data_IF_376452209345
#
_entry.id   IF_376452209345
#
_cell.length_a   1.000
_cell.length_b   1.000
_cell.length_c   1.000
_cell.angle_alpha   90.00
_cell.angle_beta   90.00
_cell.angle_gamma   90.00
#
_symmetry.space_group_name_H-M   'P 1'
#
loop_
_entity.id
_entity.type
_entity.pdbx_description
1 polymer ?
#
# COMPACT_ATOMS: atom_id res chain seq x y z
N UNK A 1 -49.88 -17.65 -50.26
CA UNK A 1 -48.83 -16.53 -49.90
C UNK A 1 -49.02 -16.73 -48.60
N UNK A 2 -48.27 -16.21 -47.67
CA UNK A 2 -47.97 -16.62 -46.29
C UNK A 2 -49.08 -15.99 -45.45
N UNK A 3 -49.73 -16.31 -44.49
CA UNK A 3 -49.73 -16.52 -42.52
C UNK A 3 -48.83 -14.76 -42.17
N UNK A 4 -49.73 -13.71 -41.77
CA UNK A 4 -49.16 -12.80 -40.99
C UNK A 4 -50.09 -12.49 -39.38
N UNK A 5 -49.49 -13.59 -38.29
CA UNK A 5 -50.35 -13.26 -37.29
C UNK A 5 -49.77 -12.44 -36.59
N UNK A 6 -50.92 -11.63 -35.78
CA UNK A 6 -49.91 -10.90 -34.85
C UNK A 6 -49.10 -11.40 -33.57
N UNK A 7 -48.47 -10.37 -32.98
CA UNK A 7 -47.43 -10.90 -31.87
C UNK A 7 -48.28 -9.70 -30.86
N UNK A 8 -49.22 -9.82 -29.88
CA UNK A 8 -49.22 -8.73 -29.11
C UNK A 8 -48.08 -9.10 -28.05
N UNK A 9 -47.36 -7.98 -27.68
CA UNK A 9 -46.41 -7.97 -26.58
C UNK A 9 -47.27 -7.14 -25.32
N UNK A 10 -47.21 -8.75 -24.49
CA UNK A 10 -48.07 -8.39 -22.85
C UNK A 10 -46.78 -7.75 -22.25
N UNK A 11 -46.81 -6.53 -21.77
CA UNK A 11 -46.10 -5.87 -20.69
C UNK A 11 -46.11 -6.34 -19.40
N UNK A 12 -45.94 -8.01 -19.18
CA UNK A 12 -45.96 -7.95 -17.59
C UNK A 12 -44.81 -7.19 -16.57
N UNK A 13 -45.44 -5.64 -16.30
CA UNK A 13 -44.70 -4.76 -15.66
C UNK A 13 -44.36 -5.80 -13.93
N UNK A 14 -43.67 -6.84 -13.65
CA UNK A 14 -43.57 -7.33 -12.76
C UNK A 14 -42.66 -6.55 -11.57
N UNK A 15 -43.26 -5.45 -11.00
CA UNK A 15 -42.88 -4.46 -9.99
C UNK A 15 -41.86 -5.39 -8.77
N UNK A 16 -41.17 -5.97 -9.20
CA UNK A 16 -39.96 -6.60 -8.36
C UNK A 16 -40.10 -5.34 -7.33
N UNK A 17 -40.61 -5.70 -6.18
CA UNK A 17 -40.29 -4.72 -4.83
C UNK A 17 -38.67 -4.64 -4.71
N UNK A 18 -37.78 -3.28 -5.04
CA UNK A 18 -36.14 -3.25 -4.61
C UNK A 18 -36.54 -3.23 -3.46
N UNK A 19 -35.72 -4.25 -2.52
CA UNK A 19 -36.31 -4.63 -0.92
C UNK A 19 -34.64 -2.97 -0.83
N UNK A 20 -34.74 -2.02 -0.54
CA UNK A 20 -33.36 -0.93 -0.60
C UNK A 20 -32.85 -0.91 0.97
N UNK A 21 -33.36 -2.34 1.35
CA UNK A 21 -32.86 -2.40 3.06
C UNK A 21 -31.29 -3.30 2.79
N UNK A 22 -30.91 -3.88 1.87
CA UNK A 22 -30.45 -4.66 1.83
C UNK A 22 -28.70 -4.69 0.74
N UNK A 23 -28.43 -3.45 0.43
CA UNK A 23 -27.19 -3.54 0.21
C UNK A 23 -26.06 -2.53 0.90
N UNK A 24 -26.84 -1.34 1.76
CA UNK A 24 -25.96 0.24 1.66
C UNK A 24 -24.87 -0.27 3.04
N UNK A 25 -24.92 -1.77 3.84
CA UNK A 25 -24.58 -2.05 5.03
C UNK A 25 -23.02 -2.58 4.29
N UNK A 26 -22.70 -2.34 3.14
CA UNK A 26 -21.41 -3.30 3.15
C UNK A 26 -20.55 -2.12 2.23
N UNK A 27 -21.53 -1.31 1.55
CA UNK A 27 -20.30 -0.33 0.97
C UNK A 27 -19.70 0.82 1.45
N UNK A 28 -20.32 0.66 2.66
CA UNK A 28 -19.83 1.98 3.88
C UNK A 28 -18.49 1.13 4.60
N UNK A 29 -18.69 -0.47 4.88
CA UNK A 29 -18.08 -0.85 5.72
C UNK A 29 -16.37 -0.65 4.27
N UNK A 30 -16.70 -1.03 3.52
CA UNK A 30 -15.37 -1.13 2.54
C UNK A 30 -14.98 -0.04 2.49
N UNK A 31 -15.80 1.21 2.06
CA UNK A 31 -15.00 2.62 2.12
C UNK A 31 -14.17 2.78 3.30
N UNK A 32 -14.95 2.71 4.24
CA UNK A 32 -14.15 2.63 5.62
C UNK A 32 -12.20 1.61 5.51
N UNK A 33 -12.49 0.49 5.33
CA UNK A 33 -11.05 -0.63 5.16
C UNK A 33 -10.71 -0.44 4.25
N UNK A 34 -11.13 0.15 2.91
CA UNK A 34 -9.87 0.92 2.30
C UNK A 34 -9.61 2.00 2.40
N UNK A 35 -10.31 3.14 3.30
CA UNK A 35 -9.82 4.41 3.80
C UNK A 35 -8.53 4.00 4.48
N UNK A 36 -8.60 3.22 5.57
CA UNK A 36 -7.68 2.39 6.25
C UNK A 36 -6.39 1.98 5.32
N UNK A 37 -6.62 0.89 4.25
CA UNK A 37 -5.75 0.69 3.47
C UNK A 37 -4.94 2.06 3.11
N UNK A 38 -5.67 3.29 2.56
CA UNK A 38 -4.96 4.43 2.56
C UNK A 38 -4.19 4.90 3.73
N UNK A 39 -4.94 5.04 4.70
CA UNK A 39 -3.57 5.35 6.03
C UNK A 39 -2.75 4.31 6.27
N UNK A 40 -2.67 2.88 6.41
CA UNK A 40 -1.43 1.94 6.11
C UNK A 40 -0.65 2.17 4.93
N UNK A 41 -1.19 2.64 3.69
CA UNK A 41 0.26 3.29 2.62
C UNK A 41 0.74 4.68 3.23
N UNK A 42 0.02 5.08 3.56
CA UNK A 42 0.83 6.62 4.59
C UNK A 42 1.64 6.39 5.47
N UNK A 43 1.16 5.50 6.69
CA UNK A 43 1.97 5.21 7.29
C UNK A 43 3.19 4.56 7.04
N UNK A 44 3.17 3.62 6.06
CA UNK A 44 4.48 3.38 5.64
C UNK A 44 5.38 3.98 4.78
N UNK A 45 4.68 4.34 4.12
CA UNK A 45 5.24 5.67 3.29
C UNK A 45 6.40 6.29 4.61
N UNK A 46 5.87 7.04 5.57
CA UNK A 46 6.31 7.88 6.17
C UNK A 46 7.81 7.08 7.15
N UNK A 47 7.40 5.92 7.22
CA UNK A 47 8.64 4.83 8.10
C UNK A 47 9.50 4.94 6.81
N UNK A 48 9.20 4.82 5.45
CA UNK A 48 10.17 4.89 5.00
C UNK A 48 11.39 6.03 4.55
N UNK A 49 10.08 7.57 4.70
CA UNK A 49 11.08 8.62 4.59
C UNK A 49 12.05 8.49 6.07
N UNK A 50 11.15 8.12 6.87
CA UNK A 50 12.53 8.48 8.50
C UNK A 50 13.47 7.55 8.23
N UNK A 51 13.40 6.50 7.66
CA UNK A 51 14.40 5.64 7.28
C UNK A 51 15.81 6.59 7.00
N UNK A 52 16.80 6.94 8.06
CA UNK A 52 18.08 7.30 7.67
C UNK A 52 19.35 6.60 7.78
N UNK A 53 19.32 5.27 7.58
CA UNK A 53 19.91 4.31 7.28
C UNK A 53 20.58 3.41 8.45
N UNK A 54 21.33 3.10 8.43
CA UNK A 54 22.05 2.03 9.08
C UNK A 54 21.15 0.39 9.65
N UNK A 55 21.80 -0.26 10.05
CA UNK A 55 21.37 -1.64 10.19
C UNK A 55 20.01 -1.83 10.45
N UNK A 56 19.03 -1.38 11.66
CA UNK A 56 17.68 -1.35 12.19
C UNK A 56 16.60 -1.18 11.09
N UNK A 57 15.86 -1.70 10.59
CA UNK A 57 14.91 -2.05 9.93
C UNK A 57 13.41 -2.00 10.70
N UNK A 58 13.56 -2.09 11.95
CA UNK A 58 12.26 -2.46 13.11
C UNK A 58 10.99 -1.48 12.49
N UNK A 59 11.46 -0.49 12.14
CA UNK A 59 10.10 0.59 12.16
C UNK A 59 9.37 0.40 10.57
N UNK A 60 10.69 0.09 9.76
CA UNK A 60 9.81 -0.69 8.54
C UNK A 60 8.85 -1.69 8.54
N UNK A 61 9.60 -2.88 8.94
CA UNK A 61 8.85 -3.86 9.63
C UNK A 61 7.82 -3.89 10.45
N UNK A 62 7.55 -3.07 11.54
CA UNK A 62 6.17 -2.78 12.10
C UNK A 62 5.02 -1.87 11.28
N UNK A 63 5.96 -0.99 10.45
CA UNK A 63 5.23 -0.43 9.60
C UNK A 63 4.10 -1.10 8.41
N UNK A 64 5.35 -2.02 7.66
CA UNK A 64 4.84 -3.00 7.22
C UNK A 64 3.74 -3.67 7.32
N UNK A 65 4.37 -4.68 8.62
CA UNK A 65 2.95 -5.56 8.86
C UNK A 65 1.96 -5.19 9.35
N UNK A 66 1.92 -4.04 9.84
CA UNK A 66 0.63 -3.51 10.01
C UNK A 66 -0.31 -2.78 8.59
N UNK A 67 0.71 -2.60 7.77
CA UNK A 67 -0.02 -2.42 6.53
C UNK A 67 -0.83 -4.16 5.99
N UNK A 68 0.27 -5.17 6.02
CA UNK A 68 -0.04 -6.49 5.52
C UNK A 68 -1.60 -6.64 6.34
N UNK A 69 -1.74 -6.58 7.62
CA UNK A 69 -2.56 -6.74 8.79
C UNK A 69 -4.01 -5.89 8.12
N UNK A 70 -3.97 -4.67 8.00
CA UNK A 70 -5.11 -4.01 7.20
C UNK A 70 -5.21 -4.36 5.68
N UNK A 71 -4.39 -4.87 4.65
CA UNK A 71 -5.03 -5.30 3.57
C UNK A 71 -5.41 -6.68 3.89
N UNK A 72 -5.05 -7.42 4.51
CA UNK A 72 -5.69 -8.65 5.00
C UNK A 72 -7.08 -8.74 5.19
N UNK A 73 -7.31 -7.42 6.11
CA UNK A 73 -8.92 -7.26 6.55
C UNK A 73 -9.52 -6.86 5.47
N UNK A 74 -8.88 -5.84 4.92
CA UNK A 74 -9.28 -5.18 3.12
C UNK A 74 -9.91 -6.79 2.20
N UNK A 75 -9.13 -7.30 2.35
CA UNK A 75 -9.14 -8.48 1.45
C UNK A 75 -10.13 -9.51 1.61
N UNK A 76 -10.81 -9.55 2.93
CA UNK A 76 -11.83 -10.50 3.42
C UNK A 76 -13.03 -9.84 3.56
N UNK A 77 -12.80 -8.68 3.78
CA UNK A 77 -14.58 -7.61 3.60
C UNK A 77 -15.08 -7.50 2.22
N UNK A 78 -13.92 -7.43 1.00
CA UNK A 78 -13.90 -7.12 -0.23
C UNK A 78 -14.51 -8.32 -0.59
N UNK A 79 -14.36 -9.84 -0.46
CA UNK A 79 -14.13 -10.77 -0.43
C UNK A 79 -15.90 -11.29 -0.11
N UNK A 80 -16.28 -10.85 0.99
CA UNK A 80 -17.60 -11.19 1.21
C UNK A 80 -18.40 -10.10 0.92
N UNK A 81 -18.10 -9.32 0.06
CA UNK A 81 -19.22 -8.15 -0.62
C UNK A 81 -20.00 -8.45 -1.09
N UNK A 82 -20.82 -8.19 -1.81
CA UNK A 82 -21.65 -8.68 -3.59
C UNK A 82 -20.99 -7.80 -4.40
N UNK A 83 -21.90 -8.03 -5.66
CA UNK A 83 -21.09 -6.95 -6.46
C UNK A 83 -21.96 -5.64 -6.53
N UNK A 84 -20.85 -5.10 -6.92
CA UNK A 84 -21.35 -3.18 -7.04
C UNK A 84 -22.22 -3.16 -7.98
N UNK A 85 -23.06 -2.15 -7.81
CA UNK A 85 -23.58 -0.79 -9.18
C UNK A 85 -22.96 -0.25 -9.42
N UNK A 86 -23.01 -0.01 -10.56
CA UNK A 86 -22.29 1.34 -11.35
C UNK A 86 -22.19 2.77 -10.79
N UNK A 87 -23.51 2.91 -9.66
CA UNK A 87 -23.56 4.22 -9.22
C UNK A 87 -22.37 4.04 -8.02
N UNK A 88 -22.55 2.76 -7.44
CA UNK A 88 -21.34 2.37 -6.19
C UNK A 88 -20.31 2.49 -6.66
N UNK A 89 -20.08 2.08 -7.65
CA UNK A 89 -18.82 1.68 -8.35
C UNK A 89 -17.86 3.00 -8.67
N UNK A 90 -19.04 4.32 -9.45
CA UNK A 90 -18.94 5.90 -9.26
C UNK A 90 -17.89 6.30 -8.04
N UNK A 91 -18.98 6.21 -7.16
CA UNK A 91 -18.72 6.75 -5.48
C UNK A 91 -17.37 6.26 -5.13
N UNK A 92 -16.35 4.70 -5.38
CA UNK A 92 -15.34 4.68 -5.07
C UNK A 92 -14.17 5.43 -5.63
N UNK A 93 -14.27 6.19 -6.51
CA UNK A 93 -13.32 6.91 -7.67
C UNK A 93 -12.52 7.67 -7.13
N UNK A 94 -12.97 8.67 -6.11
CA UNK A 94 -12.30 9.48 -5.47
C UNK A 94 -11.10 8.69 -4.18
N UNK A 95 -11.65 7.85 -3.64
CA UNK A 95 -10.54 7.09 -2.73
C UNK A 95 -9.58 6.45 -3.75
N UNK A 96 -10.13 5.33 -5.05
CA UNK A 96 -9.31 4.90 -6.00
C UNK A 96 -8.08 5.85 -6.32
N UNK A 97 -8.06 7.03 -6.71
CA UNK A 97 -7.13 8.25 -7.07
C UNK A 97 -6.25 8.74 -5.87
N UNK A 98 -7.25 8.62 -4.58
CA UNK A 98 -5.89 9.02 -3.32
C UNK A 98 -5.07 7.48 -3.48
N UNK A 99 -5.85 6.32 -3.68
CA UNK A 99 -4.75 5.38 -3.04
C UNK A 99 -3.81 4.70 -4.35
N UNK A 100 -3.89 5.51 -5.23
CA UNK A 100 -2.95 5.33 -6.65
C UNK A 100 -1.71 6.65 -6.51
N UNK A 101 -2.17 7.42 -5.79
CA UNK A 101 -1.38 8.68 -5.72
C UNK A 101 -0.47 8.30 -4.22
N UNK A 102 -1.03 7.52 -3.30
CA UNK A 102 -0.48 7.01 -2.71
C UNK A 102 0.87 6.19 -2.55
N UNK A 103 0.36 5.19 -3.15
CA UNK A 103 0.61 4.05 -3.77
C UNK A 103 2.11 4.43 -4.34
N UNK A 104 1.92 5.16 -5.56
CA UNK A 104 2.95 6.28 -6.44
C UNK A 104 3.43 6.77 -6.01
N UNK A 105 3.38 7.54 -4.49
CA UNK A 105 4.49 8.40 -4.05
C UNK A 105 5.24 7.59 -2.84
N UNK A 106 4.59 6.23 -2.07
CA UNK A 106 5.68 5.33 -1.49
C UNK A 106 6.63 4.69 -1.77
N UNK A 107 5.98 4.34 -3.50
CA UNK A 107 7.14 3.88 -4.22
C UNK A 107 8.40 4.83 -4.95
N UNK A 108 8.14 5.88 -4.84
CA UNK A 108 8.89 7.26 -5.16
C UNK A 108 9.97 7.09 -4.34
N UNK A 109 9.37 7.54 -2.89
CA UNK A 109 10.12 7.16 -2.00
C UNK A 109 11.05 6.08 -1.38
N UNK A 110 10.59 4.72 -1.40
CA UNK A 110 11.37 3.53 -1.45
C UNK A 110 12.11 3.82 -2.54
N UNK A 111 12.21 4.40 -3.71
CA UNK A 111 13.62 4.23 -4.58
C UNK A 111 14.47 5.08 -4.90
N UNK A 112 13.78 6.28 -3.52
CA UNK A 112 14.95 7.79 -3.48
C UNK A 112 15.82 6.80 -1.95
N UNK A 113 15.23 6.11 -1.41
CA UNK A 113 16.26 5.63 -0.35
C UNK A 113 17.48 3.95 -0.60
N UNK A 114 16.90 3.84 -2.20
CA UNK A 114 17.54 2.59 -2.03
C UNK A 114 19.06 2.90 -2.05
N UNK A 115 19.94 3.75 -2.04
CA UNK A 115 21.24 4.11 -1.54
C UNK A 115 21.66 3.82 -0.34
N UNK A 116 20.51 4.27 0.50
CA UNK A 116 20.74 4.35 2.11
C UNK A 116 20.28 2.62 2.58
N UNK A 117 19.66 1.98 1.92
CA UNK A 117 19.42 0.66 1.66
C UNK A 117 20.55 -0.36 1.75
N UNK A 118 21.09 -0.11 0.62
CA UNK A 118 22.72 -0.33 0.08
C UNK A 118 24.04 -0.70 1.38
N UNK A 119 23.95 1.36 1.46
CA UNK A 119 25.12 1.63 1.87
C UNK A 119 24.87 0.53 3.67
N UNK A 120 23.64 0.66 4.10
CA UNK A 120 23.26 0.03 5.67
C UNK A 120 23.33 -1.40 5.46
N UNK A 121 23.08 -2.57 4.15
CA UNK A 121 23.38 -3.54 4.22
C UNK A 121 21.93 -3.66 4.42
N UNK A 122 20.91 -3.24 4.44
CA UNK A 122 19.61 -4.07 4.70
C UNK A 122 18.59 -4.27 2.81
N UNK A 123 18.89 -4.20 2.21
CA UNK A 123 18.46 -4.76 0.43
C UNK A 123 17.51 -5.84 0.94
N UNK A 124 17.88 -6.69 1.18
CA UNK A 124 17.02 -8.20 1.41
C UNK A 124 16.24 -7.92 2.34
N UNK A 125 15.83 -7.51 3.66
CA UNK A 125 14.95 -7.30 4.17
C UNK A 125 13.95 -6.36 4.29
N UNK A 126 14.37 -5.52 3.43
CA UNK A 126 13.59 -4.33 2.82
C UNK A 126 12.92 -5.12 1.63
N UNK A 127 13.48 -5.40 0.42
CA UNK A 127 13.22 -6.35 -0.47
C UNK A 127 12.15 -7.68 0.34
N UNK A 128 12.49 -8.13 1.52
CA UNK A 128 11.23 -9.27 1.82
C UNK A 128 9.97 -8.26 2.45
N UNK A 129 10.04 -7.50 2.39
CA UNK A 129 8.75 -6.55 3.08
C UNK A 129 7.68 -5.65 1.82
N UNK A 130 9.03 -5.29 0.96
CA UNK A 130 7.78 -4.80 -0.36
C UNK A 130 7.28 -5.99 -1.16
N UNK A 131 7.97 -7.18 -1.19
CA UNK A 131 7.42 -8.37 -2.08
C UNK A 131 6.13 -8.66 -1.05
N UNK A 132 6.29 -8.70 0.31
CA UNK A 132 5.13 -9.11 1.32
C UNK A 132 3.61 -8.00 1.22
N UNK A 133 3.87 -7.16 1.27
CA UNK A 133 3.11 -5.92 1.23
C UNK A 133 2.56 -5.86 -0.46
N UNK A 134 2.86 -5.93 -1.11
CA UNK A 134 3.24 -6.25 -2.90
C UNK A 134 2.14 -7.26 -3.49
N UNK A 135 2.26 -8.70 -3.17
CA UNK A 135 1.44 -9.84 -2.88
C UNK A 135 0.03 -9.02 -2.29
N UNK A 136 0.04 -9.17 -1.16
CA UNK A 136 -1.12 -8.16 -0.58
C UNK A 136 -1.52 -8.08 -1.17
N UNK A 137 -1.17 -6.51 -1.54
CA UNK A 137 -2.40 -5.53 -2.44
C UNK A 137 -2.31 -6.03 -3.98
N UNK A 138 -1.73 -6.80 -4.69
CA UNK A 138 -2.13 -7.60 -5.60
C UNK A 138 -3.66 -8.34 -5.35
N UNK A 139 -3.29 -9.35 -4.59
CA UNK A 139 -4.35 -9.92 -3.38
C UNK A 139 -5.80 -9.34 -3.79
N UNK A 140 -5.77 -7.64 -2.81
CA UNK A 140 -6.82 -7.49 -2.27
C UNK A 140 -7.28 -6.64 -4.15
N UNK A 141 -6.29 -6.20 -4.96
CA UNK A 141 -6.91 -5.06 -6.16
C UNK A 141 -7.80 -6.38 -6.62
N UNK A 142 -7.32 -7.86 -6.88
CA UNK A 142 -7.92 -8.99 -7.80
C UNK A 142 -9.26 -9.23 -7.23
N UNK A 143 -9.36 -9.42 -5.90
CA UNK A 143 -10.61 -9.62 -5.12
C UNK A 143 -11.58 -8.58 -5.23
N UNK A 144 -11.00 -7.27 -5.20
CA UNK A 144 -11.98 -5.96 -4.91
C UNK A 144 -12.30 -5.54 -6.71
N UNK A 145 -11.98 -6.47 -7.75
CA UNK A 145 -12.26 -6.12 -8.86
C UNK A 145 -13.64 -6.77 -9.87
N UNK A 146 -13.08 -8.26 -8.94
CA UNK A 146 -14.12 -9.58 -9.22
C UNK A 146 -16.12 -8.72 -8.50
N UNK A 147 -15.44 -7.55 -7.86
CA UNK A 147 -17.11 -6.82 -7.59
C UNK A 147 -17.36 -6.31 -8.24
N UNK A 148 -16.36 -4.90 -8.93
CA UNK A 148 -16.74 -4.79 -10.09
C UNK A 148 -18.19 -4.73 -11.41
N UNK A 149 -18.88 -3.86 -11.90
CA UNK A 149 -19.36 -4.19 -13.18
C UNK A 149 -18.31 -4.73 -14.24
N UNK A 150 -19.33 -5.78 -15.24
CA UNK A 150 -17.94 -6.10 -16.37
C UNK A 150 -18.38 -4.59 -17.47
N UNK A 151 -17.39 -4.38 -17.24
CA UNK A 151 -16.87 -3.58 -18.26
C UNK A 151 -16.46 -1.97 -17.73
N UNK A 152 -16.48 -2.01 -16.33
CA UNK A 152 -16.09 -1.10 -15.09
C UNK A 152 -14.31 -1.18 -15.78
N UNK A 153 -13.46 -0.47 -15.92
CA UNK A 153 -12.14 -0.34 -16.01
C UNK A 153 -11.39 0.00 -14.87
N UNK A 154 -10.84 -1.11 -14.43
CA UNK A 154 -9.93 -1.63 -13.18
C UNK A 154 -8.48 -2.24 -13.45
N UNK A 155 -8.67 -2.60 -14.91
CA UNK A 155 -7.90 -3.76 -15.17
C UNK A 155 -6.28 -3.16 -15.39
N UNK A 156 -6.09 -1.96 -15.71
CA UNK A 156 -4.90 -1.31 -16.59
C UNK A 156 -4.59 -0.63 -14.79
N UNK A 157 -5.37 -0.35 -13.85
CA UNK A 157 -4.43 0.37 -12.56
C UNK A 157 -4.22 -1.11 -12.22
N UNK A 158 -4.88 -2.37 -11.72
CA UNK A 158 -4.25 -3.07 -11.37
C UNK A 158 -2.98 -3.31 -12.33
N UNK A 159 -2.88 -3.45 -13.35
CA UNK A 159 -1.62 -3.66 -14.18
C UNK A 159 -0.51 -2.46 -13.69
N UNK A 160 -0.42 -1.77 -13.85
CA UNK A 160 0.01 -0.34 -13.09
C UNK A 160 0.77 -0.51 -11.60
N UNK A 161 0.30 -0.93 -10.91
CA UNK A 161 -0.22 -1.33 -9.61
C UNK A 161 1.21 -2.39 -9.59
N UNK A 162 1.11 -3.55 -10.05
CA UNK A 162 1.64 -4.66 -10.41
C UNK A 162 2.71 -4.50 -10.75
N UNK A 163 3.05 -3.61 -12.06
CA UNK A 163 4.33 -3.43 -12.42
C UNK A 163 5.44 -2.32 -11.73
N UNK A 164 4.58 -1.89 -11.15
CA UNK A 164 5.32 -0.74 -9.77
C UNK A 164 5.95 -1.44 -8.81
N UNK A 165 5.14 -2.61 -8.52
CA UNK A 165 5.78 -3.38 -7.52
C UNK A 165 6.73 -4.54 -7.88
N UNK A 166 6.92 -5.03 -9.16
CA UNK A 166 7.99 -5.46 -10.33
C UNK A 166 8.97 -4.91 -9.87
N UNK A 167 8.86 -3.83 -10.74
CA UNK A 167 10.02 -2.24 -10.82
C UNK A 167 10.79 -1.60 -9.80
N UNK A 168 10.09 -2.04 -8.56
CA UNK A 168 10.73 -2.26 -7.15
C UNK A 168 11.76 -3.58 -6.93
N UNK A 169 10.70 -4.42 -7.05
CA UNK A 169 11.60 -5.74 -6.42
C UNK A 169 12.68 -6.00 -7.51
N UNK A 170 12.86 -5.82 -8.71
CA UNK A 170 13.72 -5.84 -9.69
C UNK A 170 15.03 -4.61 -9.39
N UNK A 171 14.96 -3.35 -8.90
CA UNK A 171 15.58 -2.75 -8.36
C UNK A 171 16.38 -3.01 -6.71
N UNK A 172 15.73 -3.46 -5.91
CA UNK A 172 15.60 -4.10 -4.40
C UNK A 172 16.93 -5.34 -5.10
N UNK A 173 16.12 -6.54 -5.81
CA UNK A 173 17.03 -7.17 -6.18
C UNK A 173 18.41 -6.78 -6.65
N UNK A 174 18.65 -5.95 -7.54
CA UNK A 174 19.65 -5.71 -7.68
C UNK A 174 20.91 -5.42 -6.60
N UNK A 175 20.09 -4.50 -6.09
CA UNK A 175 20.54 -4.21 -4.60
C UNK A 175 21.42 -5.23 -3.68
N UNK A 176 20.77 -6.27 -3.56
CA UNK A 176 20.86 -7.56 -3.00
C UNK A 176 22.25 -8.08 -3.53
N UNK A 177 22.69 -8.11 -4.97
CA UNK A 177 23.64 -8.46 -5.68
C UNK A 177 24.64 -7.69 -5.57
N UNK A 178 24.41 -6.55 -4.90
CA UNK A 178 25.87 -5.57 -5.24
C UNK A 178 26.61 -5.92 -3.88
N UNK A 179 28.05 -6.13 -3.36
CA UNK A 179 28.27 -6.64 -2.44
C UNK A 179 28.57 -5.40 -1.54
N UNK A 180 27.52 -6.13 -0.17
CA UNK A 180 27.59 -4.89 0.63
C UNK A 180 29.02 -4.43 1.47
N UNK A 181 29.73 -3.25 1.06
CA UNK A 181 30.99 -2.88 1.86
C UNK A 181 30.34 -1.96 3.01
N UNK A 182 29.90 -2.75 4.07
CA UNK A 182 30.54 -2.18 5.54
C UNK A 182 31.93 -1.43 5.77
N UNK A 183 32.05 -0.29 5.38
CA UNK A 183 32.94 0.80 5.88
C UNK A 183 33.14 0.48 7.11
N UNK A 184 33.61 -0.54 8.02
CA UNK A 184 33.56 -0.30 9.16
C UNK A 184 34.77 0.47 9.13
N UNK A 185 34.47 1.68 9.72
CA UNK A 185 35.50 2.95 10.38
C UNK A 185 36.04 2.27 11.46
N UNK A 186 37.19 2.03 11.35
CA UNK A 186 38.10 1.46 11.86
C UNK A 186 38.65 2.41 12.99
N UNK A 187 38.05 3.06 13.89
CA UNK A 187 38.61 3.71 15.38
C UNK A 187 39.27 2.68 15.87
N UNK A 188 40.52 3.42 15.60
CA UNK A 188 41.67 2.34 15.78
C UNK A 188 41.76 1.87 17.48
N UNK A 189 41.37 0.58 17.12
CA UNK A 189 41.40 -0.77 18.48
C UNK A 189 43.03 -0.71 18.44
N UNK A 190 43.23 -0.34 19.70
CA UNK A 190 44.57 -0.63 20.12
C UNK A 190 44.72 -2.18 20.92
N UNK A 191 45.49 -2.95 20.52
CA UNK A 191 45.13 -4.14 21.35
C UNK A 191 45.43 -3.87 23.39
N UNK A 192 44.89 -4.48 23.83
CA UNK A 192 45.30 -4.86 25.25
C UNK A 192 44.46 -5.90 25.70
N UNK A 193 45.19 -6.48 26.49
CA UNK A 193 44.62 -8.00 27.31
C UNK A 193 43.73 -8.30 28.12
N UNK A 194 43.18 -9.53 28.16
CA UNK A 194 42.02 -9.90 29.25
C UNK A 194 42.51 -9.50 30.52
N UNK A 195 41.23 -9.12 31.10
CA UNK A 195 41.37 -9.27 32.63
C UNK A 195 39.57 -8.98 33.32
N UNK A 196 39.53 -9.99 33.70
CA UNK A 196 38.49 -9.52 34.56
C UNK A 196 37.67 -8.58 35.77
N UNK A 197 36.58 -7.99 35.75
CA UNK A 197 35.66 -7.59 36.30
C UNK A 197 34.68 -7.00 36.20
N UNK A 198 33.39 -7.07 37.14
CA UNK A 198 32.21 -7.09 37.47
C UNK A 198 32.20 -5.14 37.81
N UNK A 199 30.90 -4.49 37.54
CA UNK A 199 30.20 -3.60 38.47
C UNK A 199 28.78 -3.26 38.20
N UNK A 200 28.11 -3.11 38.98
CA UNK A 200 26.65 -2.41 39.00
C UNK A 200 26.43 -1.38 39.11
N UNK A 201 25.40 -0.34 38.49
CA UNK A 201 25.69 1.10 38.87
C UNK A 201 24.67 1.78 37.76
N UNK A 202 23.17 1.47 38.51
CA UNK A 202 22.24 2.41 38.61
C UNK A 202 21.96 4.03 37.80
N UNK A 203 20.54 4.32 37.44
CA UNK A 203 19.96 4.85 37.29
C UNK A 203 20.27 6.45 36.25
N UNK A 204 18.85 6.04 35.35
CA UNK A 204 18.31 7.54 34.69
C UNK A 204 18.25 9.06 34.57
N UNK A 205 17.86 9.56 34.06
CA UNK A 205 17.00 10.37 33.23
C UNK A 205 16.68 11.13 31.90
N UNK A 206 15.27 10.98 32.29
CA UNK A 206 14.70 11.72 30.73
C UNK A 206 14.52 12.81 30.35
N UNK A 207 15.24 13.16 28.95
CA UNK A 207 14.50 14.43 28.73
C UNK A 207 14.71 14.44 27.11
N UNK A 208 14.22 14.70 26.04
CA UNK A 208 13.63 15.81 25.83
C UNK A 208 12.61 16.10 24.56
N UNK A 209 11.27 16.30 24.79
CA UNK A 209 10.72 16.67 23.61
C UNK A 209 10.91 17.91 23.00
N UNK A 210 11.36 17.59 21.77
CA UNK A 210 11.72 18.47 20.70
C UNK A 210 10.38 18.48 19.32
N UNK A 211 9.49 18.75 19.51
CA UNK A 211 8.44 19.06 18.33
C UNK A 211 9.29 20.02 17.26
N UNK A 212 9.24 19.80 16.47
CA UNK A 212 9.36 20.68 15.10
C UNK A 212 8.46 20.25 14.52
N UNK A 213 7.04 20.69 14.22
CA UNK A 213 6.41 20.87 12.74
C UNK A 213 6.92 21.96 12.10
N UNK A 214 6.69 22.27 10.92
CA UNK A 214 7.64 23.52 9.95
C UNK A 214 8.04 22.76 9.14
N UNK A 215 7.07 22.38 7.89
CA UNK A 215 7.40 22.50 6.15
C UNK A 215 6.22 22.02 5.86
N UNK A 216 5.32 22.34 4.82
CA UNK A 216 4.94 21.66 3.99
C UNK A 216 5.26 22.28 2.69
N UNK A 217 5.81 22.41 2.02
CA UNK A 217 7.05 23.06 0.48
C UNK A 217 5.70 22.44 -0.38
N UNK A 218 5.10 23.16 -0.54
CA UNK A 218 3.99 23.28 -1.47
C UNK A 218 4.48 23.99 -2.87
N UNK A 219 4.97 23.07 -3.80
CA UNK A 219 5.68 23.11 -4.85
C UNK A 219 5.71 21.67 -6.07
N UNK A 220 4.34 21.77 -6.71
CA UNK A 220 4.03 22.70 -7.51
C UNK A 220 4.22 21.61 -9.03
N UNK A 221 3.25 21.16 -9.87
CA UNK A 221 3.04 21.17 -11.36
C UNK A 221 3.00 19.78 -11.83
N UNK A 222 2.31 19.13 -11.44
CA UNK A 222 1.76 18.69 -12.89
C UNK A 222 0.21 17.98 -13.01
N UNK A 223 -1.25 18.37 -13.05
CA UNK A 223 -1.73 17.86 -13.47
C UNK A 223 -1.70 16.85 -14.54
N UNK A 224 -2.01 15.39 -13.95
CA UNK A 224 -2.11 14.31 -15.08
C UNK A 224 -3.56 14.33 -14.80
N UNK A 225 -4.46 14.88 -15.21
CA UNK A 225 -6.02 14.28 -15.49
C UNK A 225 -5.84 13.04 -16.04
N UNK A 226 -5.50 11.73 -15.53
CA UNK A 226 -5.92 10.29 -15.80
C UNK A 226 -6.81 9.70 -15.32
N UNK A 227 -7.70 10.56 -15.35
CA UNK A 227 -9.40 10.27 -14.58
C UNK A 227 -9.30 8.30 -15.07
N UNK A 228 -9.15 7.75 -13.75
CA UNK A 228 -10.22 7.03 -13.51
C UNK A 228 -11.82 7.50 -14.01
N UNK A 229 -11.64 6.85 -15.39
CA UNK A 229 -13.26 7.15 -16.28
C UNK A 229 -12.88 4.70 -16.31
N UNK A 230 -13.94 4.44 -15.45
CA UNK A 230 -14.81 3.43 -15.20
C UNK A 230 -15.83 3.36 -16.48
#
# INVERSE_FOLDING_TARGET
MQFLSLIAITAAVSASQVDTTTPKRNLVEVTNIMTQVLHGILNFDAAIINYNGGPQVSQLQGASGTMVGIIKTATLAASNMTNLSVEEAQGFQPLSDKLNVAGDKLLADLNGKNDLFSKACVCEPVFELVTVVGDHVITLMNTVSTKFPQGGKGGKEIEHFTKIFNDMEEKLSKCISATCKITTVLTGSHSNSTGNATQTGVSHPVVTAGSSFLGVSSGALAVVLAAFAF
#
